data_IF_624377905734
#
_entry.id   IF_624377905734
#
_cell.length_a   1.000
_cell.length_b   1.000
_cell.length_c   1.000
_cell.angle_alpha   90.00
_cell.angle_beta   90.00
_cell.angle_gamma   90.00
#
_symmetry.space_group_name_H-M   'P 1'
#
loop_
_entity.id
_entity.type
_entity.pdbx_description
1 polymer ?
#
# COMPACT_ATOMS: atom_id res chain seq x y z
N UNK A 1 5.37 25.77 18.30
CA UNK A 1 5.73 24.88 17.62
C UNK A 1 6.46 24.14 16.75
N UNK A 2 7.19 23.34 16.06
CA UNK A 2 8.06 22.39 15.69
C UNK A 2 7.93 22.65 14.58
N UNK A 3 9.31 23.62 13.53
CA UNK A 3 9.88 23.65 12.07
C UNK A 3 10.25 22.15 11.98
N UNK A 4 10.33 20.93 12.54
CA UNK A 4 10.93 20.05 12.42
C UNK A 4 9.43 19.16 12.01
N UNK A 5 8.49 19.26 12.00
CA UNK A 5 7.11 18.34 11.72
C UNK A 5 7.28 18.75 10.00
N UNK A 6 7.51 19.77 9.34
CA UNK A 6 7.28 19.75 7.93
C UNK A 6 7.47 18.57 7.10
N UNK A 7 8.80 17.94 7.70
CA UNK A 7 9.38 16.74 6.48
C UNK A 7 8.48 15.47 6.50
N UNK A 8 7.54 15.46 7.62
CA UNK A 8 7.14 13.69 7.76
C UNK A 8 6.33 13.57 6.62
N UNK A 9 5.25 13.95 5.76
CA UNK A 9 4.17 13.52 5.15
C UNK A 9 4.87 13.66 3.55
N UNK A 10 4.46 12.67 3.33
CA UNK A 10 4.89 12.51 1.25
C UNK A 10 3.48 13.16 1.13
N UNK A 11 2.68 14.35 1.42
CA UNK A 11 1.66 14.56 1.19
C UNK A 11 2.07 16.02 0.42
N UNK A 12 1.67 15.96 -0.52
CA UNK A 12 1.33 17.24 -1.46
C UNK A 12 0.30 17.75 -1.04
N UNK A 13 0.13 18.90 -1.02
CA UNK A 13 -1.02 20.29 -0.98
C UNK A 13 -1.15 20.42 -2.19
N UNK A 14 -0.66 20.41 -3.38
CA UNK A 14 -1.22 21.00 -4.66
C UNK A 14 -2.47 19.43 -4.53
N UNK A 15 -3.49 20.59 -5.23
CA UNK A 15 -4.77 19.60 -5.74
C UNK A 15 -4.64 18.85 -7.07
N UNK A 16 -3.96 17.99 -7.20
CA UNK A 16 -4.03 17.31 -8.67
C UNK A 16 -5.40 17.69 -9.25
N UNK A 17 -5.06 18.09 -10.80
CA UNK A 17 -5.89 18.23 -11.72
C UNK A 17 -6.72 16.85 -11.67
N UNK A 18 -7.97 16.64 -12.24
CA UNK A 18 -8.90 15.55 -12.22
C UNK A 18 -8.56 15.15 -13.85
N UNK A 19 -7.75 15.24 -14.59
CA UNK A 19 -7.53 15.09 -16.05
C UNK A 19 -7.31 14.04 -16.86
N UNK A 20 -8.51 13.17 -16.94
CA UNK A 20 -8.39 11.77 -17.93
C UNK A 20 -9.94 11.15 -17.05
N UNK A 21 -10.59 10.73 -18.33
CA UNK A 21 -11.78 9.89 -18.65
C UNK A 21 -13.08 10.71 -17.82
N UNK A 22 -14.31 10.81 -18.13
CA UNK A 22 -15.31 11.00 -17.40
C UNK A 22 -15.25 9.77 -16.65
N UNK A 23 -15.13 10.06 -15.33
CA UNK A 23 -15.14 8.90 -14.49
C UNK A 23 -17.06 8.10 -15.03
N UNK A 24 -16.92 7.07 -14.60
CA UNK A 24 -18.24 6.77 -14.68
C UNK A 24 -19.23 6.97 -13.75
N UNK A 25 -20.17 7.64 -14.18
CA UNK A 25 -21.54 8.62 -13.32
C UNK A 25 -21.05 7.89 -11.99
N UNK A 26 -20.56 9.39 -10.92
CA UNK A 26 -19.92 8.72 -9.72
C UNK A 26 -21.34 8.84 -8.52
N UNK A 27 -22.42 8.51 -8.99
CA UNK A 27 -23.83 8.32 -8.30
C UNK A 27 -23.88 7.16 -7.28
N UNK A 28 -22.79 5.88 -7.77
CA UNK A 28 -22.87 4.96 -6.92
C UNK A 28 -22.58 5.86 -5.23
N UNK A 29 -23.21 4.79 -4.38
CA UNK A 29 -22.76 5.55 -3.28
C UNK A 29 -21.52 4.96 -2.37
N UNK A 30 -20.70 4.02 -3.10
CA UNK A 30 -19.63 3.81 -2.62
C UNK A 30 -18.75 3.71 -4.35
N UNK A 31 -17.54 4.98 -4.14
CA UNK A 31 -16.41 5.33 -4.82
C UNK A 31 -15.38 4.48 -4.25
N UNK A 32 -15.45 3.44 -4.67
CA UNK A 32 -13.63 3.14 -3.90
C UNK A 32 -13.18 2.06 -5.02
N UNK A 33 -12.76 3.12 -5.98
CA UNK A 33 -12.55 2.33 -7.30
C UNK A 33 -11.08 2.58 -7.58
N UNK A 34 -10.36 1.58 -7.91
CA UNK A 34 -8.88 1.60 -8.76
C UNK A 34 -9.46 1.96 -10.39
N UNK A 35 -8.13 2.63 -11.16
CA UNK A 35 -8.45 2.40 -12.39
C UNK A 35 -7.45 1.22 -12.52
N UNK A 36 -7.55 0.33 -13.13
CA UNK A 36 -7.18 -0.76 -14.10
C UNK A 36 -7.80 -0.73 -15.39
N UNK A 37 -6.41 -0.59 -16.18
CA UNK A 37 -6.97 -0.63 -17.33
C UNK A 37 -8.24 0.25 -17.62
N UNK A 38 -8.39 1.71 -17.51
CA UNK A 38 -9.98 2.30 -17.96
C UNK A 38 -10.89 1.96 -16.93
N UNK A 39 -10.79 0.60 -16.50
CA UNK A 39 -11.98 0.00 -15.56
C UNK A 39 -12.27 0.45 -14.15
N UNK A 40 -12.89 0.51 -13.44
CA UNK A 40 -13.58 0.57 -12.31
C UNK A 40 -13.55 -0.50 -11.39
N UNK A 41 -12.58 -1.02 -10.53
CA UNK A 41 -12.52 -2.03 -9.55
C UNK A 41 -12.69 -1.11 -8.18
N UNK A 42 -13.90 -1.99 -7.63
CA UNK A 42 -14.06 -1.96 -6.07
C UNK A 42 -12.80 -2.57 -5.39
N UNK A 43 -12.15 -2.34 -4.75
CA UNK A 43 -11.10 -2.69 -4.05
C UNK A 43 -11.24 -2.66 -2.77
N UNK A 44 -12.84 -2.23 -2.15
CA UNK A 44 -12.91 -2.72 -0.75
C UNK A 44 -13.31 -3.71 -0.55
N UNK A 45 -14.38 -4.21 -1.29
CA UNK A 45 -15.41 -5.31 -1.47
C UNK A 45 -14.20 -6.87 -2.43
N UNK A 46 -13.53 -6.05 -3.54
CA UNK A 46 -12.79 -7.63 -3.81
C UNK A 46 -11.35 -7.56 -3.87
N UNK A 47 -11.19 -7.73 -2.56
CA UNK A 47 -9.74 -7.90 -2.22
C UNK A 47 -8.58 -8.58 -3.13
N UNK A 48 -9.57 -10.25 -3.57
CA UNK A 48 -8.61 -11.23 -3.90
C UNK A 48 -8.39 -10.79 -5.23
N UNK A 49 -9.73 -10.35 -5.90
CA UNK A 49 -9.88 -9.84 -7.29
C UNK A 49 -8.93 -8.62 -7.97
N UNK A 50 -8.73 -7.74 -6.48
CA UNK A 50 -8.16 -6.43 -7.14
C UNK A 50 -6.29 -6.54 -7.40
N UNK A 51 -5.54 -7.87 -6.95
CA UNK A 51 -4.40 -7.49 -7.08
C UNK A 51 -4.44 -8.63 -8.41
N UNK A 52 -5.42 -9.47 -8.91
CA UNK A 52 -5.12 -10.31 -10.54
C UNK A 52 -5.18 -8.59 -11.36
N UNK A 53 -6.41 -8.24 -11.00
CA UNK A 53 -6.47 -6.90 -12.14
C UNK A 53 -5.66 -5.84 -12.10
N UNK A 54 -4.92 -5.11 -10.80
CA UNK A 54 -3.38 -4.75 -10.72
C UNK A 54 -2.59 -5.20 -11.31
N UNK A 55 -2.50 -5.35 -12.71
CA UNK A 55 -1.22 -5.27 -13.70
C UNK A 55 0.10 -4.22 -12.94
N UNK A 56 1.31 -5.25 -13.60
CA UNK A 56 1.96 -4.34 -13.40
C UNK A 56 2.74 -2.63 -13.69
N UNK A 57 1.03 -2.17 -13.99
CA UNK A 57 1.03 -0.99 -14.30
C UNK A 57 -0.26 -0.04 -14.08
N UNK A 58 -0.44 -0.39 -12.65
CA UNK A 58 -1.30 0.34 -11.76
C UNK A 58 -1.01 1.80 -11.50
N UNK A 59 -0.71 2.59 -12.56
CA UNK A 59 -0.16 3.93 -11.75
C UNK A 59 -0.68 4.70 -10.79
N UNK A 60 -2.43 5.03 -10.62
CA UNK A 60 -3.00 5.84 -9.65
C UNK A 60 -4.33 4.99 -9.71
N UNK A 61 -5.07 5.11 -8.33
CA UNK A 61 -6.14 4.90 -7.68
C UNK A 61 -6.91 5.37 -6.85
N UNK A 62 -8.03 5.43 -6.52
CA UNK A 62 -9.10 6.34 -5.98
C UNK A 62 -8.93 5.61 -4.47
N UNK A 63 -8.79 6.30 -3.38
CA UNK A 63 -9.04 5.50 -1.75
C UNK A 63 -10.32 6.63 -1.30
N UNK A 64 -11.41 5.98 -0.83
CA UNK A 64 -12.43 6.72 0.13
C UNK A 64 -11.81 5.80 1.12
N UNK A 65 -11.92 7.24 2.23
CA UNK A 65 -11.77 7.10 3.25
C UNK A 65 -13.12 6.89 4.00
N UNK A 66 -12.61 6.91 5.01
CA UNK A 66 -13.73 6.37 6.81
C UNK A 66 -14.29 7.80 6.99
N UNK A 67 -15.07 8.04 7.46
CA UNK A 67 -15.60 8.81 8.54
C UNK A 67 -14.36 9.45 9.49
N UNK A 68 -14.13 10.61 9.61
CA UNK A 68 -13.22 10.98 11.12
C UNK A 68 -11.86 10.35 10.86
N UNK A 69 -11.28 9.69 9.49
CA UNK A 69 -9.92 10.15 9.00
C UNK A 69 -9.46 10.93 7.72
N UNK A 70 -8.42 10.97 7.86
CA UNK A 70 -7.82 11.94 6.45
C UNK A 70 -6.94 11.40 5.94
N UNK A 71 -6.79 12.49 4.67
CA UNK A 71 -5.93 11.77 3.61
C UNK A 71 -4.39 11.47 4.04
N UNK A 72 -4.33 12.70 4.80
CA UNK A 72 -3.02 13.09 5.25
C UNK A 72 -2.64 12.27 6.77
N UNK A 73 -3.80 11.69 7.68
CA UNK A 73 -3.33 10.54 8.47
C UNK A 73 -2.45 9.17 7.66
N UNK A 74 -3.39 9.22 6.74
CA UNK A 74 -3.24 7.63 5.85
C UNK A 74 -1.78 7.81 4.92
N UNK A 75 -1.33 9.20 4.45
CA UNK A 75 -0.11 8.82 4.14
C UNK A 75 1.08 9.36 4.76
N UNK A 76 0.68 9.75 6.47
CA UNK A 76 2.11 9.86 7.32
C UNK A 76 1.69 8.32 7.91
N UNK A 77 0.95 7.37 7.90
CA UNK A 77 1.17 5.82 8.49
C UNK A 77 1.82 5.22 7.12
N UNK A 78 1.24 5.15 5.92
CA UNK A 78 1.81 4.67 4.79
C UNK A 78 3.75 5.09 4.91
N UNK A 79 3.90 6.49 4.87
CA UNK A 79 5.11 6.89 4.74
C UNK A 79 6.14 6.55 5.95
N UNK A 80 5.32 6.29 7.11
CA UNK A 80 5.98 5.82 8.16
C UNK A 80 6.56 4.22 8.01
N UNK A 81 5.85 3.82 7.55
CA UNK A 81 6.32 2.32 7.00
C UNK A 81 7.13 2.25 5.91
N UNK A 82 6.99 3.04 4.54
CA UNK A 82 8.00 3.02 3.48
C UNK A 82 9.83 3.72 4.20
N UNK A 83 9.81 4.51 4.99
CA UNK A 83 10.88 5.26 5.89
C UNK A 83 11.51 3.93 6.62
N UNK A 84 10.52 3.25 7.28
CA UNK A 84 11.10 1.66 8.16
C UNK A 84 11.55 0.67 7.02
N UNK A 85 11.28 1.16 5.70
CA UNK A 85 11.84 -0.43 5.05
C UNK A 85 12.83 0.58 3.67
N UNK A 86 12.60 1.82 3.61
CA UNK A 86 13.57 2.34 3.08
C UNK A 86 13.47 2.43 1.55
N UNK A 87 12.10 2.18 1.43
CA UNK A 87 11.06 2.17 0.46
C UNK A 87 11.71 3.66 -0.83
N UNK A 88 12.10 3.42 -1.85
CA UNK A 88 12.12 4.44 -3.47
C UNK A 88 12.05 4.47 -4.20
N UNK A 89 11.11 5.19 -5.14
CA UNK A 89 10.41 6.04 -5.25
C UNK A 89 9.37 5.81 -3.42
N UNK A 90 9.17 6.68 -3.44
CA UNK A 90 7.51 6.65 -1.99
C UNK A 90 6.65 6.74 -2.43
N UNK A 91 5.59 6.28 -2.04
CA UNK A 91 3.74 6.44 -2.51
C UNK A 91 3.55 8.00 -2.28
N UNK A 92 3.09 8.46 -3.35
CA UNK A 92 2.61 9.87 -3.64
C UNK A 92 0.87 9.85 -3.18
N UNK A 93 0.28 10.84 -2.16
CA UNK A 93 -0.77 11.18 -1.98
C UNK A 93 -1.52 12.57 -2.45
N UNK A 94 -2.69 12.82 -3.18
CA UNK A 94 -2.60 13.60 -3.52
C UNK A 94 -4.79 13.75 -3.32
N UNK A 95 -4.85 15.15 -2.62
CA UNK A 95 -6.94 15.69 -2.83
C UNK A 95 -7.56 15.65 -3.82
N UNK A 96 -8.78 15.10 -4.01
CA UNK A 96 -9.43 15.08 -5.34
C UNK A 96 -10.42 16.07 -4.62
N UNK A 97 -11.08 16.78 -5.71
CA UNK A 97 -11.93 17.44 -5.33
C UNK A 97 -13.05 16.84 -4.21
N UNK A 98 -13.31 15.43 -4.33
CA UNK A 98 -14.32 14.98 -3.91
C UNK A 98 -14.18 14.74 -2.33
N UNK A 99 -14.94 14.70 -1.47
CA UNK A 99 -15.09 14.38 -0.13
C UNK A 99 -14.60 13.38 0.32
N UNK A 100 -13.81 13.28 0.96
CA UNK A 100 -13.21 11.92 1.72
C UNK A 100 -12.64 11.00 1.07
N UNK A 101 -12.11 11.42 -0.16
CA UNK A 101 -11.37 10.85 -1.30
C UNK A 101 -9.96 11.03 -1.49
N UNK A 102 -9.32 10.58 -1.47
CA UNK A 102 -7.46 10.96 -2.44
C UNK A 102 -7.45 9.88 -3.67
N UNK A 103 -6.46 10.53 -4.19
CA UNK A 103 -5.66 9.30 -5.25
C UNK A 103 -4.31 9.57 -4.46
N UNK A 104 -4.08 7.86 -4.85
CA UNK A 104 -2.73 7.22 -4.17
C UNK A 104 -2.31 6.51 -5.49
N UNK A 105 -0.80 7.24 -5.71
CA UNK A 105 0.36 6.50 -6.70
C UNK A 105 1.25 5.85 -6.06
N UNK A 106 1.25 4.88 -5.85
CA UNK A 106 1.73 3.58 -4.91
C UNK A 106 3.29 3.63 -5.73
N UNK A 107 4.19 3.33 -4.76
CA UNK A 107 5.51 3.24 -5.31
C UNK A 107 5.98 1.82 -6.28
N UNK A 108 6.49 2.32 -6.76
CA UNK A 108 6.94 1.40 -8.19
C UNK A 108 7.43 -0.05 -7.25
N UNK A 109 8.33 0.09 -5.89
CA UNK A 109 8.58 -0.69 -5.01
C UNK A 109 7.45 -1.61 -4.53
N UNK A 110 6.15 -1.32 -4.29
CA UNK A 110 4.50 -1.86 -4.18
C UNK A 110 4.73 -3.11 -4.99
N UNK A 111 4.29 -1.99 -6.37
CA UNK A 111 3.79 -2.89 -7.49
C UNK A 111 4.39 -3.64 -8.09
N UNK A 112 6.23 -3.41 -7.78
CA UNK A 112 7.03 -4.64 -8.54
C UNK A 112 7.19 -6.02 -8.46
N UNK A 113 5.91 -6.52 -7.46
CA UNK A 113 5.61 -7.30 -6.76
C UNK A 113 3.98 -7.91 -6.50
N UNK A 114 3.86 -9.01 -6.79
CA UNK A 114 2.62 -8.91 -6.08
C UNK A 114 1.97 -9.18 -4.88
N UNK A 115 2.99 -10.35 -4.14
CA UNK A 115 2.53 -10.04 -2.89
C UNK A 115 2.80 -8.80 -1.99
N UNK A 116 3.67 -7.78 -2.32
CA UNK A 116 3.57 -6.45 -1.72
C UNK A 116 2.81 -5.89 -2.14
N UNK A 117 2.31 -5.75 -3.42
CA UNK A 117 0.79 -4.54 -3.46
C UNK A 117 -0.52 -5.44 -2.39
N UNK A 118 -0.28 -6.48 -2.85
CA UNK A 118 -1.27 -7.24 -1.64
C UNK A 118 -1.21 -7.04 -0.34
N UNK A 119 -0.02 -6.89 0.72
CA UNK A 119 0.12 -6.57 1.60
C UNK A 119 -0.35 -4.83 1.74
N UNK A 120 0.43 -4.02 1.07
CA UNK A 120 -0.02 -2.69 0.87
C UNK A 120 -1.45 -2.22 0.40
N UNK A 121 -2.62 -2.86 0.01
CA UNK A 121 -3.79 -2.66 0.45
C UNK A 121 -4.26 -2.89 1.32
N UNK A 122 -4.03 -4.19 2.31
CA UNK A 122 -4.35 -4.19 3.82
C UNK A 122 -3.53 -2.85 4.57
N UNK A 123 -2.45 -2.54 4.41
CA UNK A 123 -1.88 -1.85 5.36
C UNK A 123 -2.73 -0.58 4.76
N UNK A 124 -2.99 0.07 3.64
CA UNK A 124 -4.10 1.39 3.41
C UNK A 124 -5.42 0.81 4.30
N UNK A 125 -5.91 -0.10 4.55
CA UNK A 125 -7.03 -0.64 5.24
C UNK A 125 -6.59 -0.03 7.27
N UNK A 126 -5.81 -0.55 7.65
CA UNK A 126 -5.24 -0.51 8.65
C UNK A 126 -4.92 1.21 8.76
N UNK A 127 -4.62 1.70 7.77
CA UNK A 127 -3.93 3.50 7.78
C UNK A 127 -5.48 4.24 8.52
N UNK A 128 -6.47 3.66 8.04
CA UNK A 128 -7.89 4.66 7.95
C UNK A 128 -7.90 4.65 9.56
N UNK A 129 -7.42 3.79 10.05
CA UNK A 129 -7.58 4.35 11.51
C UNK A 129 -6.51 5.15 12.55
N UNK A 130 -5.43 5.33 11.67
CA UNK A 130 -4.16 5.74 12.05
C UNK A 130 -4.88 7.50 12.92
N UNK A 131 -4.45 8.30 13.40
CA UNK A 131 -4.08 9.10 13.91
C UNK A 131 -2.87 10.19 14.15
N UNK A 132 -2.41 11.37 13.27
CA UNK A 132 -1.02 12.06 13.40
C UNK A 132 -1.30 12.73 14.47
N UNK A 133 -2.44 13.07 15.56
CA UNK A 133 -2.34 13.51 16.53
C UNK A 133 -2.31 12.76 17.59
N UNK A 134 -2.81 11.30 17.97
CA UNK A 134 -2.66 10.73 19.06
C UNK A 134 -1.45 9.38 18.75
N UNK A 135 -0.47 9.69 17.98
CA UNK A 135 0.67 8.93 17.38
C UNK A 135 0.29 7.42 17.82
N UNK A 136 -0.70 6.77 17.30
CA UNK A 136 -1.77 5.50 17.51
C UNK A 136 -1.09 4.57 16.23
N UNK A 137 -0.11 4.63 16.04
CA UNK A 137 0.83 3.61 14.70
C UNK A 137 0.31 1.86 14.70
N UNK A 138 0.80 1.55 16.23
CA UNK A 138 0.54 0.48 16.46
C UNK A 138 -0.93 -0.24 16.57
N UNK A 139 -2.18 0.53 17.37
CA UNK A 139 -3.27 0.46 17.06
C UNK A 139 -3.40 0.39 15.96
N UNK A 140 -3.08 1.79 15.14
CA UNK A 140 -3.84 1.67 13.67
C UNK A 140 -3.59 0.34 13.11
N UNK A 141 -2.59 0.26 12.83
CA UNK A 141 -1.91 -1.23 12.40
C UNK A 141 -2.56 -2.18 12.74
N UNK A 142 -3.07 -2.81 13.93
CA UNK A 142 -3.83 -3.84 14.43
C UNK A 142 -5.00 -3.68 14.65
N UNK A 143 -5.55 -2.51 13.48
CA UNK A 143 -6.94 -2.33 14.01
C UNK A 143 -7.71 -3.79 12.88
N UNK A 144 -7.10 -3.70 11.48
CA UNK A 144 -7.61 -4.40 10.67
C UNK A 144 -7.92 -6.18 10.92
N UNK A 145 -8.82 -6.55 10.68
CA UNK A 145 -8.64 -7.78 11.11
C UNK A 145 -7.61 -8.73 9.90
N UNK A 146 -7.26 -8.39 8.90
CA UNK A 146 -6.01 -9.10 8.27
C UNK A 146 -4.53 -8.99 8.61
N UNK A 147 -4.39 -7.69 9.11
CA UNK A 147 -3.29 -8.34 10.04
C UNK A 147 -2.95 -8.74 11.19
N UNK A 148 -4.33 -8.51 12.01
CA UNK A 148 -3.82 -9.61 13.19
C UNK A 148 -3.96 -11.44 12.60
N UNK A 149 -5.06 -11.51 11.91
CA UNK A 149 -4.76 -12.80 10.84
C UNK A 149 -2.60 -13.16 10.44
N UNK A 150 -2.15 -12.34 10.29
CA UNK A 150 -0.96 -12.14 9.60
C UNK A 150 -0.44 -11.66 10.49
N UNK A 151 -0.08 -11.77 11.74
CA UNK A 151 0.61 -10.37 12.61
C UNK A 151 2.30 -10.67 12.38
N UNK A 152 2.54 -12.13 12.80
CA UNK A 152 3.58 -12.27 12.48
C UNK A 152 4.64 -12.15 11.37
N UNK A 153 3.70 -12.57 10.35
CA UNK A 153 4.73 -11.85 8.65
C UNK A 153 4.26 -10.58 8.46
N UNK A 154 3.40 -10.04 8.97
CA UNK A 154 3.34 -8.56 8.95
C UNK A 154 4.59 -7.83 9.82
N UNK A 155 4.58 -8.52 10.93
CA UNK A 155 5.99 -7.78 11.78
C UNK A 155 7.17 -8.24 10.92
N UNK A 156 7.73 -9.99 10.66
CA UNK A 156 8.69 -10.07 10.06
C UNK A 156 9.00 -9.50 8.63
N UNK A 157 7.80 -8.93 8.07
CA UNK A 157 7.49 -8.10 6.63
C UNK A 157 8.60 -6.97 7.72
N UNK A 158 8.14 -6.57 7.69
CA UNK A 158 8.52 -4.72 8.76
C UNK A 158 10.11 -5.06 9.20
N UNK A 159 10.35 -6.01 9.28
CA UNK A 159 11.85 -6.44 9.67
C UNK A 159 12.76 -6.18 8.66
N UNK A 160 12.28 -5.63 6.97
CA UNK A 160 13.03 -5.96 6.28
C UNK A 160 13.15 -7.15 5.62
N UNK A 161 12.21 -8.28 5.74
CA UNK A 161 12.22 -9.62 4.96
C UNK A 161 10.98 -9.37 4.46
N UNK A 162 11.37 -8.61 2.97
CA UNK A 162 10.48 -8.57 1.64
C UNK A 162 10.04 -9.21 0.47
N UNK A 163 10.88 -9.81 0.95
CA UNK A 163 11.18 -10.79 -0.44
C UNK A 163 10.71 -12.05 -0.49
N UNK A 164 9.38 -12.28 -0.84
CA UNK A 164 8.44 -13.76 -1.14
C UNK A 164 9.55 -14.81 -2.24
N UNK A 165 9.86 -15.48 -1.61
CA UNK A 165 10.55 -16.62 -2.05
C UNK A 165 10.01 -17.62 -2.79
N UNK A 166 8.15 -18.46 -2.86
CA UNK A 166 7.55 -19.26 -3.49
C UNK A 166 7.73 -18.25 -5.18
N UNK A 167 7.95 -19.15 -5.67
CA UNK A 167 8.29 -18.84 -7.58
C UNK A 167 6.45 -19.26 -7.61
N UNK A 168 5.47 -18.08 -8.10
CA UNK A 168 4.35 -18.14 -8.45
C UNK A 168 5.04 -18.59 -9.90
N UNK A 169 4.22 -19.35 -10.59
CA UNK A 169 4.18 -19.82 -12.21
C UNK A 169 2.97 -18.89 -12.67
N UNK A 170 3.53 -17.93 -13.10
CA UNK A 170 2.80 -16.46 -12.94
C UNK A 170 2.21 -15.42 -12.23
N UNK A 171 1.30 -15.13 -11.84
CA UNK A 171 0.25 -14.06 -11.56
C UNK A 171 -0.33 -14.68 -10.44
N UNK A 172 -0.31 -16.51 -10.07
CA UNK A 172 -1.00 -16.77 -9.46
C UNK A 172 -0.64 -17.24 -7.97
N UNK A 173 -0.41 -16.23 -6.87
CA UNK A 173 -0.28 -16.44 -6.19
C UNK A 173 -1.79 -16.04 -5.19
N UNK A 174 -1.88 -16.75 -3.98
CA UNK A 174 -3.46 -16.34 -3.22
C UNK A 174 -3.22 -15.06 -2.23
N UNK A 175 -2.49 -14.21 -3.21
CA UNK A 175 -2.64 -12.92 -2.13
C UNK A 175 -2.31 -12.98 -0.53
N UNK A 176 -1.95 -11.94 -0.04
CA UNK A 176 -0.91 -12.19 1.31
C UNK A 176 -1.87 -12.76 2.32
N UNK A 177 -2.90 -12.41 2.63
CA UNK A 177 -3.77 -13.07 3.53
C UNK A 177 -3.59 -14.86 3.61
N UNK A 178 -4.33 -15.24 2.22
CA UNK A 178 -3.74 -16.62 2.10
C UNK A 178 -3.30 -17.52 2.16
N UNK A 179 -1.62 -16.48 2.02
CA UNK A 179 -0.49 -16.98 2.07
C UNK A 179 -0.01 -16.90 3.42
N UNK A 180 -0.58 -16.08 4.18
CA UNK A 180 0.15 -16.38 6.00
C UNK A 180 -0.98 -16.08 6.55
N UNK A 181 -2.04 -16.61 6.38
CA UNK A 181 -3.11 -16.96 7.80
C UNK A 181 -3.35 -18.67 7.68
N UNK A 182 -2.15 -18.87 6.84
CA UNK A 182 -2.27 -20.82 7.60
C UNK A 182 -1.64 -20.84 8.63
N UNK A 183 -2.13 -22.20 9.34
CA UNK A 183 -1.23 -22.20 11.01
C UNK A 183 -0.10 -23.08 10.38
N UNK A 184 0.54 -23.25 11.15
CA UNK A 184 2.51 -24.08 11.16
C UNK A 184 3.05 -23.11 9.68
N UNK A 185 3.10 -21.90 9.70
CA UNK A 185 3.65 -21.41 8.05
C UNK A 185 5.06 -21.48 8.54
N UNK A 186 6.71 -21.33 8.33
CA UNK A 186 7.78 -21.17 8.04
C UNK A 186 8.19 -20.14 7.09
N UNK A 187 7.56 -19.64 8.13
CA UNK A 187 8.15 -17.88 7.52
C UNK A 187 9.21 -17.36 7.32
N UNK A 188 10.32 -18.05 7.42
CA UNK A 188 11.70 -17.96 7.52
C UNK A 188 12.17 -18.81 5.91
N UNK A 189 11.95 -19.99 5.72
CA UNK A 189 11.62 -19.91 4.11
C UNK A 189 10.45 -19.08 3.38
N UNK A 190 9.53 -18.58 3.97
CA UNK A 190 8.87 -17.82 2.94
C UNK A 190 9.44 -16.21 2.95
N UNK A 191 9.72 -15.90 3.51
CA UNK A 191 10.40 -14.22 3.61
C UNK A 191 11.73 -13.91 3.76
N UNK A 192 12.16 -13.77 2.72
CA UNK A 192 13.71 -13.47 2.57
C UNK A 192 14.21 -11.52 3.15
N UNK A 193 15.14 -11.50 3.33
CA UNK A 193 16.03 -9.99 3.42
C UNK A 193 15.82 -10.02 1.64
N UNK A 194 15.92 -8.50 1.02
CA UNK A 194 16.47 -8.57 -0.18
C UNK A 194 17.84 -8.85 -0.02
N UNK A 195 18.50 -9.26 -1.54
CA UNK A 195 19.81 -9.67 -1.57
C UNK A 195 20.26 -8.59 -1.87
N UNK A 196 21.07 -7.77 -1.19
CA UNK A 196 22.26 -6.73 -1.08
C UNK A 196 22.85 -6.69 -2.64
N UNK A 197 22.25 -5.57 -3.65
CA UNK A 197 22.97 -5.11 -4.88
C UNK A 197 23.77 -5.60 -4.97
N UNK A 198 24.76 -6.86 -5.88
CA UNK A 198 25.67 -7.48 -5.76
C UNK A 198 26.78 -5.86 -6.76
N UNK A 199 27.36 -5.58 -5.64
CA UNK A 199 28.36 -4.44 -5.97
C UNK A 199 28.88 -4.70 -7.73
N UNK A 200 28.68 -3.94 -8.89
CA UNK A 200 28.81 -4.68 -9.99
C UNK A 200 30.23 -4.18 -9.98
N UNK A 201 31.21 -4.76 -10.00
CA UNK A 201 32.59 -4.73 -10.47
C UNK A 201 32.85 -3.72 -11.62
N UNK A 202 32.34 -2.76 -11.38
CA UNK A 202 33.32 -1.54 -12.40
C UNK A 202 34.65 -2.10 -13.35
N UNK A 203 34.39 -2.59 -14.51
CA UNK A 203 36.19 -2.88 -15.01
C UNK A 203 36.12 -1.36 -15.58
N UNK A 204 37.23 -1.38 -14.53
CA UNK A 204 38.13 -0.12 -14.95
C UNK A 204 38.43 -0.41 -16.88
N UNK A 205 37.81 0.46 -17.34
CA UNK A 205 38.60 0.65 -18.87
C UNK A 205 39.88 1.49 -18.75
#
# INVERSE_FOLDING_TARGET
>A
MSKKLKKLDNYSKKKAPFKGASAPSLNSRYPVYGIVYKTYVDWQTCREGFHYYVSRNVDKFLLRYRRGATGRDIAAFIGRIERKLQVSPRTQFQYTGRRRTIWVEPSSWWTSKGMRFSLFTILLRAAQYYKCSDRNFKGALNSALYIKRTEKAVERFLQGYTNYTKKSNGYSYNGWLATFSRKNIDLDKLLEKPKSPKKSKRKKK
#
